data_IF_221542040649
#
_entry.id   IF_221542040649
#
_cell.length_a   1.000
_cell.length_b   1.000
_cell.length_c   1.000
_cell.angle_alpha   90.00
_cell.angle_beta   90.00
_cell.angle_gamma   90.00
#
_symmetry.space_group_name_H-M   'P 1'
#
loop_
_entity.id
_entity.type
_entity.pdbx_description
1 polymer ?
#
# COMPACT_ATOMS: atom_id res chain seq x y z
N UNK A 1 -1.81 -9.86 2.67
CA UNK A 1 -2.28 -9.30 1.29
C UNK A 1 -2.24 -10.41 0.06
N UNK A 2 -3.09 -10.67 -0.48
CA UNK A 2 -2.79 -11.45 -1.91
C UNK A 2 -2.40 -11.20 -3.09
N UNK A 3 -1.78 -10.91 -3.94
CA UNK A 3 -1.47 -10.33 -5.23
C UNK A 3 -2.81 -10.54 -6.21
N UNK A 4 -3.41 -9.76 -6.77
CA UNK A 4 -4.38 -9.98 -7.87
C UNK A 4 -3.76 -10.84 -9.45
N UNK A 5 -2.72 -10.42 -9.43
CA UNK A 5 -1.87 -11.57 -10.60
C UNK A 5 -0.58 -12.04 -10.01
N UNK A 6 -0.03 -12.78 -11.10
CA UNK A 6 1.95 -12.83 -10.66
C UNK A 6 2.53 -11.55 -11.04
N UNK A 7 2.21 -11.38 -12.19
CA UNK A 7 2.75 -9.62 -12.57
C UNK A 7 2.53 -8.43 -11.94
N UNK A 8 1.66 -8.67 -10.48
CA UNK A 8 0.63 -7.14 -10.18
C UNK A 8 1.97 -6.87 -8.95
N UNK A 9 2.14 -5.64 -9.05
CA UNK A 9 3.38 -5.17 -8.47
C UNK A 9 2.68 -4.68 -6.67
N UNK A 10 2.85 -5.20 -5.72
CA UNK A 10 2.25 -4.72 -4.29
C UNK A 10 2.39 -3.37 -4.60
N UNK A 11 1.15 -2.65 -3.83
CA UNK A 11 1.05 -1.10 -3.48
C UNK A 11 0.46 -1.24 -2.38
N UNK A 12 1.28 -0.43 -1.13
CA UNK A 12 0.31 0.16 0.05
C UNK A 12 -0.33 1.34 0.24
N UNK A 13 -0.38 2.16 -1.02
CA UNK A 13 -0.33 3.19 -1.05
C UNK A 13 -2.37 2.95 -1.75
N UNK A 14 -3.49 3.52 -1.47
CA UNK A 14 -4.65 3.91 -1.18
C UNK A 14 -4.60 5.77 -1.60
N UNK A 15 -5.21 6.06 -2.77
CA UNK A 15 -5.06 7.45 -3.07
C UNK A 15 -6.67 7.73 -2.84
N UNK A 16 -6.69 7.51 -1.65
CA UNK A 16 -8.76 8.59 -1.61
C UNK A 16 -8.15 9.81 -0.86
N UNK A 17 -7.20 9.27 0.29
CA UNK A 17 -7.41 11.14 0.97
C UNK A 17 -5.23 11.20 1.25
N UNK A 18 -4.94 12.43 1.01
CA UNK A 18 -3.64 12.98 1.46
C UNK A 18 -3.69 13.47 2.98
N UNK A 19 -3.23 12.80 4.13
CA UNK A 19 -2.98 13.09 4.94
C UNK A 19 -1.80 13.26 5.66
N UNK A 20 -1.59 14.24 6.79
CA UNK A 20 -0.70 14.98 7.07
C UNK A 20 0.49 13.84 8.15
N UNK A 21 -0.29 13.27 8.60
CA UNK A 21 0.49 12.16 9.59
C UNK A 21 -0.75 11.02 9.48
N UNK A 22 0.05 9.49 8.97
CA UNK A 22 -0.62 8.74 9.00
C UNK A 22 -1.47 7.83 9.99
N UNK A 23 -0.19 8.15 11.31
CA UNK A 23 -0.51 7.08 12.17
C UNK A 23 -1.94 7.69 13.52
N UNK A 24 -1.68 8.98 13.64
CA UNK A 24 -3.00 9.72 14.44
C UNK A 24 -4.61 9.44 13.19
N UNK A 25 -4.49 9.66 12.25
CA UNK A 25 -5.66 9.39 11.16
C UNK A 25 -6.15 8.06 10.98
N UNK A 26 -5.13 7.25 11.19
CA UNK A 26 -6.04 5.72 10.83
C UNK A 26 -6.23 5.53 12.53
N UNK A 27 -5.94 6.39 13.41
CA UNK A 27 -6.12 5.78 15.13
C UNK A 27 -7.47 6.44 15.00
N UNK A 28 -7.65 7.59 14.54
CA UNK A 28 -9.34 8.37 14.79
C UNK A 28 -9.95 7.69 13.56
N UNK A 29 -9.90 7.07 12.36
CA UNK A 29 -10.35 6.59 11.62
C UNK A 29 -11.09 5.31 11.95
N UNK A 30 -10.73 4.35 12.98
CA UNK A 30 -10.75 3.15 13.79
C UNK A 30 -11.66 3.34 14.59
N UNK A 31 -11.56 4.50 15.26
CA UNK A 31 -12.63 5.01 16.69
C UNK A 31 -13.75 5.33 15.51
N UNK A 32 -14.10 6.07 14.77
CA UNK A 32 -15.00 6.04 14.16
C UNK A 32 -15.66 4.61 13.32
N UNK A 33 -14.79 4.06 12.89
CA UNK A 33 -15.42 2.80 12.45
C UNK A 33 -16.04 1.78 13.25
N UNK A 34 -15.51 1.67 14.76
CA UNK A 34 -15.52 1.07 16.18
C UNK A 34 -17.11 1.07 16.39
N UNK A 35 -17.68 2.83 16.57
CA UNK A 35 -18.93 3.33 16.46
C UNK A 35 -20.17 3.08 15.08
N UNK A 36 -19.21 3.35 14.05
CA UNK A 36 -20.01 2.75 13.05
C UNK A 36 -20.62 1.49 12.82
N UNK A 37 -19.49 0.07 13.49
CA UNK A 37 -20.28 -1.07 13.11
C UNK A 37 -21.31 -1.14 14.13
N UNK A 38 -21.30 -0.59 15.39
CA UNK A 38 -22.53 -1.09 16.17
C UNK A 38 -23.88 -1.11 15.63
N UNK A 39 -23.85 0.37 15.04
CA UNK A 39 -25.41 0.44 14.09
C UNK A 39 -25.70 0.05 12.73
N UNK A 40 -24.42 -0.57 12.48
CA UNK A 40 -24.57 -1.27 10.79
C UNK A 40 -23.45 -2.76 10.90
N UNK A 41 -24.76 -3.26 10.24
CA UNK A 41 -24.19 -4.89 10.48
C UNK A 41 -23.10 -5.31 9.09
N UNK A 42 -23.72 -4.58 8.22
CA UNK A 42 -23.18 -5.04 6.55
C UNK A 42 -22.23 -3.70 6.03
N UNK A 43 -20.96 -3.93 5.09
CA UNK A 43 -20.07 -3.13 4.74
C UNK A 43 -20.67 -3.14 2.72
N UNK A 44 -22.33 -2.43 2.86
CA UNK A 44 -22.59 -2.08 1.48
C UNK A 44 -22.12 -0.68 1.25
N UNK A 45 -22.66 -0.42 -0.09
CA UNK A 45 -21.98 0.97 -0.79
C UNK A 45 -22.79 1.97 0.36
N UNK A 46 -23.83 1.98 0.87
CA UNK A 46 -24.91 2.86 1.72
C UNK A 46 -23.92 2.96 2.67
N UNK A 47 -23.95 1.71 3.66
CA UNK A 47 -23.03 1.71 4.93
C UNK A 47 -21.48 2.28 4.75
N UNK A 48 -21.46 2.20 3.59
CA UNK A 48 -19.34 3.03 3.13
C UNK A 48 -20.02 4.39 2.99
N UNK A 49 -20.72 5.01 2.74
CA UNK A 49 -20.98 6.51 2.07
C UNK A 49 -21.33 7.34 3.83
N UNK A 50 -22.48 6.18 4.56
CA UNK A 50 -22.70 7.26 5.60
C UNK A 50 -21.21 7.08 6.78
N UNK A 51 -20.46 5.50 6.60
CA UNK A 51 -19.03 5.87 7.70
C UNK A 51 -18.31 7.05 7.06
N UNK A 52 -18.33 7.12 5.52
CA UNK A 52 -17.15 8.20 5.05
C UNK A 52 -17.67 9.47 5.53
N UNK A 53 -19.32 9.87 5.46
CA UNK A 53 -20.00 11.24 5.87
C UNK A 53 -19.34 11.61 7.93
N UNK A 54 -19.65 10.12 8.47
CA UNK A 54 -19.24 10.00 9.93
C UNK A 54 -17.72 10.30 9.97
N UNK A 55 -17.18 10.00 8.73
CA UNK A 55 -15.42 9.97 9.07
C UNK A 55 -15.43 11.97 8.44
N UNK A 56 -15.68 12.33 7.97
CA UNK A 56 -15.54 13.99 7.80
C UNK A 56 -16.32 14.44 8.79
N UNK A 57 -17.08 14.42 9.31
CA UNK A 57 -17.69 14.71 10.77
C UNK A 57 -16.67 14.98 12.29
N UNK A 58 -16.24 13.57 12.77
CA UNK A 58 -15.56 13.42 13.27
C UNK A 58 -14.24 14.65 13.14
N UNK A 59 -13.73 14.23 11.83
CA UNK A 59 -12.38 14.86 12.16
C UNK A 59 -12.94 16.62 12.16
N UNK A 60 -13.97 16.67 11.30
CA UNK A 60 -14.20 18.74 11.72
C UNK A 60 -14.13 19.03 12.59
N UNK A 61 -14.66 18.26 13.60
CA UNK A 61 -14.72 18.65 15.33
C UNK A 61 -13.13 18.49 16.02
N UNK A 62 -12.68 17.73 15.40
CA UNK A 62 -11.55 17.11 16.21
C UNK A 62 -10.29 19.10 15.40
N UNK A 63 -10.44 19.02 14.59
CA UNK A 63 -9.63 20.13 13.58
C UNK A 63 -9.96 21.69 14.63
N UNK A 64 -11.59 21.77 14.89
CA UNK A 64 -12.17 22.49 15.48
C UNK A 64 -11.92 22.57 16.97
N UNK A 65 -11.69 21.57 17.73
CA UNK A 65 -11.58 21.58 19.42
C UNK A 65 -10.10 21.99 19.42
N UNK A 66 -9.00 20.50 19.15
CA UNK A 66 -7.90 20.80 19.08
C UNK A 66 -6.96 22.09 18.10
N UNK A 67 -7.77 22.54 16.98
CA UNK A 67 -6.67 23.76 16.40
C UNK A 67 -5.92 23.07 15.53
N UNK A 68 -5.51 21.73 14.83
CA UNK A 68 -4.91 20.57 14.30
C UNK A 68 -5.69 20.71 13.15
N UNK A 69 -4.52 21.13 12.09
CA UNK A 69 -5.40 20.67 11.09
C UNK A 69 -4.17 19.47 10.19
N UNK A 70 -5.36 18.18 10.05
CA UNK A 70 -5.21 16.70 10.57
C UNK A 70 -5.42 16.68 8.52
N UNK A 71 -5.95 16.98 8.35
CA UNK A 71 -5.73 16.99 6.59
C UNK A 71 -5.55 17.62 5.44
N UNK A 72 -4.92 17.21 4.60
CA UNK A 72 -4.49 18.73 3.47
C UNK A 72 -5.75 19.14 2.71
N UNK A 73 -5.14 19.16 1.19
CA UNK A 73 -6.57 19.67 0.62
C UNK A 73 -7.37 18.69 0.62
N UNK A 74 -8.50 18.59 1.49
CA UNK A 74 -9.66 17.66 1.41
C UNK A 74 -10.96 18.46 1.10
N UNK A 75 -11.27 18.10 -0.27
CA UNK A 75 -12.62 18.48 -0.58
C UNK A 75 -13.72 18.05 0.33
N UNK A 76 -14.27 19.13 1.01
CA UNK A 76 -14.95 18.50 2.40
C UNK A 76 -16.72 18.69 1.49
N UNK A 77 -16.94 19.05 0.26
CA UNK A 77 -17.97 19.40 -0.46
C UNK A 77 -18.67 18.43 -1.47
N UNK A 78 -17.30 17.65 -1.23
CA UNK A 78 -17.61 16.45 -2.62
C UNK A 78 -18.47 15.29 -2.55
N UNK A 79 -19.72 15.29 -2.48
CA UNK A 79 -20.66 14.72 -2.41
C UNK A 79 -21.20 12.96 -3.69
N UNK A 80 -19.82 12.87 -4.61
CA UNK A 80 -20.17 12.12 -5.38
C UNK A 80 -19.13 11.22 -4.84
N UNK A 81 -19.22 9.57 -5.25
CA UNK A 81 -18.61 8.26 -4.79
C UNK A 81 -18.15 8.37 -3.53
N UNK A 82 -18.94 8.98 -2.15
CA UNK A 82 -18.69 8.88 -0.95
C UNK A 82 -18.74 7.60 -0.82
N UNK A 83 -19.30 6.23 -1.16
CA UNK A 83 -19.17 4.85 -0.91
C UNK A 83 -17.81 4.39 -1.72
N UNK A 84 -17.10 4.62 -2.54
CA UNK A 84 -15.60 4.58 -2.88
C UNK A 84 -14.75 5.32 -2.58
N UNK A 85 -14.76 6.15 -1.74
CA UNK A 85 -13.86 7.02 -0.80
C UNK A 85 -14.28 6.38 0.56
N UNK A 86 -15.17 6.00 1.19
CA UNK A 86 -15.43 4.85 2.38
C UNK A 86 -14.75 4.02 2.66
N UNK A 87 -14.82 2.88 1.58
CA UNK A 87 -14.25 2.01 0.98
C UNK A 87 -12.44 2.00 0.83
N UNK A 88 -12.26 3.00 0.27
CA UNK A 88 -10.48 3.08 0.52
C UNK A 88 -10.15 3.92 1.17
N UNK A 89 -10.46 4.81 2.08
CA UNK A 89 -9.99 4.67 3.32
C UNK A 89 -9.52 3.70 4.41
N UNK A 90 -10.67 2.87 3.99
CA UNK A 90 -10.26 1.39 5.44
C UNK A 90 -9.49 0.29 4.33
N UNK A 91 -9.07 0.58 3.19
CA UNK A 91 -8.15 -0.28 2.51
C UNK A 91 -6.88 -0.59 3.15
N UNK A 92 -6.06 0.79 3.36
CA UNK A 92 -4.54 0.60 4.19
C UNK A 92 -4.94 -0.30 5.93
N UNK A 93 -6.27 0.51 6.21
CA UNK A 93 -6.30 -0.37 7.55
C UNK A 93 -6.28 -1.89 7.37
N UNK A 94 -6.77 -2.43 6.03
CA UNK A 94 -7.14 -3.99 6.11
C UNK A 94 -5.93 -4.32 5.79
N UNK A 95 -4.98 -3.79 5.19
CA UNK A 95 -3.57 -4.21 4.88
C UNK A 95 -3.02 -4.03 5.43
N UNK A 96 -2.84 -3.31 6.43
CA UNK A 96 -2.12 -3.10 7.81
C UNK A 96 -2.47 -4.50 8.83
N UNK A 97 -3.90 -4.72 8.71
CA UNK A 97 -4.18 -6.25 9.28
C UNK A 97 -5.27 -5.35 11.04
N UNK A 98 -5.38 -3.99 11.15
CA UNK A 98 -6.35 -3.67 12.13
C UNK A 98 -7.85 -3.82 11.81
N UNK A 99 -7.89 -4.05 10.94
CA UNK A 99 -9.56 -4.81 10.44
C UNK A 99 -9.40 -5.64 9.24
N UNK A 100 -10.45 -6.15 9.16
CA UNK A 100 -10.93 -7.72 8.41
C UNK A 100 -11.36 -7.08 7.18
N UNK A 101 -11.60 -8.30 6.15
CA UNK A 101 -12.52 -7.73 4.91
C UNK A 101 -13.60 -6.95 5.00
N UNK A 102 -14.48 -7.47 6.09
CA UNK A 102 -15.85 -7.05 5.76
C UNK A 102 -15.65 -5.69 7.00
N UNK A 103 -14.40 -5.35 7.30
CA UNK A 103 -14.39 -3.73 8.32
C UNK A 103 -14.74 -3.94 9.24
N UNK A 104 -14.69 -4.97 10.02
CA UNK A 104 -14.82 -5.50 11.67
C UNK A 104 -13.34 -5.46 11.81
N UNK A 105 -13.14 -4.50 12.94
CA UNK A 105 -11.77 -4.80 13.76
C UNK A 105 -11.37 -5.79 14.60
N UNK A 106 -10.28 -5.77 14.00
CA UNK A 106 -9.74 -7.01 14.62
C UNK A 106 -9.06 -7.24 15.98
N UNK A 107 -8.78 -7.82 16.69
CA UNK A 107 -8.01 -7.61 18.24
C UNK A 107 -7.14 -6.54 18.22
N UNK A 108 -6.38 -6.50 17.69
CA UNK A 108 -5.06 -5.54 17.52
C UNK A 108 -5.72 -4.10 16.80
N UNK A 109 -6.90 -4.22 16.33
CA UNK A 109 -7.43 -2.78 15.81
C UNK A 109 -8.16 -1.95 17.35
N UNK A 110 -8.72 -3.17 18.00
CA UNK A 110 -9.60 -2.79 18.97
C UNK A 110 -8.58 -2.51 20.19
N UNK A 111 -7.65 -3.12 20.71
CA UNK A 111 -6.73 -2.84 21.21
C UNK A 111 -5.79 -1.40 21.14
N UNK A 112 -6.00 -1.30 20.08
CA UNK A 112 -4.93 0.01 19.57
C UNK A 112 -5.81 1.47 20.25
N UNK A 113 -7.39 1.20 19.90
CA UNK A 113 -7.92 1.88 19.71
C UNK A 113 -8.63 2.45 21.42
N UNK A 114 -8.79 1.27 22.08
CA UNK A 114 -9.10 1.06 23.57
C UNK A 114 -7.69 1.08 24.76
N UNK A 115 -6.81 2.07 24.31
CA UNK A 115 -5.43 2.32 24.71
C UNK A 115 -4.91 0.62 26.17
N UNK A 116 -5.67 -0.11 25.63
CA UNK A 116 -5.36 -1.50 26.61
C UNK A 116 -3.72 -1.15 26.51
N UNK A 117 -3.40 -1.34 27.94
CA UNK A 117 -1.95 -1.61 28.21
C UNK A 117 -1.31 -2.40 27.07
N UNK A 118 0.20 -1.98 26.49
CA UNK A 118 0.71 -2.53 25.23
C UNK A 118 1.95 -2.18 25.76
N UNK A 119 2.48 -3.04 26.74
CA UNK A 119 3.94 -3.53 27.21
C UNK A 119 5.11 -3.41 26.26
N UNK A 120 6.22 -2.42 25.97
CA UNK A 120 7.22 -3.11 25.15
C UNK A 120 8.01 -3.86 26.29
N UNK A 121 8.97 -5.11 25.32
CA UNK A 121 9.56 -5.96 25.36
C UNK A 121 10.59 -5.07 25.63
N UNK A 122 12.19 -5.50 25.95
CA UNK A 122 13.14 -5.30 25.99
C UNK A 122 14.29 -4.83 25.38
N UNK A 123 13.74 -5.65 24.07
CA UNK A 123 14.12 -4.85 22.64
C UNK A 123 13.44 -3.91 21.96
N UNK A 124 12.40 -3.67 22.17
CA UNK A 124 10.96 -2.54 22.15
C UNK A 124 11.71 -1.46 22.29
N UNK A 125 12.04 -1.28 24.17
CA UNK A 125 12.65 -0.27 24.72
C UNK A 125 13.58 0.30 23.85
N UNK A 126 14.69 -0.39 23.29
CA UNK A 126 15.73 0.16 22.37
C UNK A 126 15.69 1.24 21.40
N UNK A 127 14.22 0.70 20.63
CA UNK A 127 13.79 1.67 19.71
C UNK A 127 12.96 3.07 20.02
N UNK A 128 12.96 3.19 21.29
CA UNK A 128 12.12 4.05 21.99
C UNK A 128 11.02 4.69 20.93
N UNK A 129 10.60 3.93 20.49
CA UNK A 129 9.33 3.77 19.85
C UNK A 129 7.72 4.82 20.82
N UNK A 130 7.19 5.52 20.45
CA UNK A 130 5.45 5.80 20.95
C UNK A 130 4.54 4.57 20.72
N UNK A 131 3.90 4.30 21.72
CA UNK A 131 3.19 3.13 21.57
C UNK A 131 2.48 2.83 20.12
N UNK A 132 1.62 3.85 19.83
CA UNK A 132 1.25 4.10 18.16
C UNK A 132 2.13 3.57 17.38
N UNK A 133 3.55 3.95 16.99
CA UNK A 133 4.27 3.58 16.28
C UNK A 133 4.27 2.12 16.49
N UNK A 134 4.59 1.54 17.51
CA UNK A 134 4.83 0.36 18.01
C UNK A 134 4.39 -0.84 17.74
N UNK A 135 3.15 -0.52 17.83
CA UNK A 135 1.81 -1.34 16.79
C UNK A 135 2.04 -1.04 15.62
N UNK A 136 2.36 -0.28 14.64
CA UNK A 136 2.26 -0.52 13.28
C UNK A 136 3.48 -1.00 13.48
N UNK A 137 4.77 -1.17 13.87
CA UNK A 137 6.29 -1.71 13.84
C UNK A 137 5.95 -2.99 13.76
N UNK A 138 5.05 -3.67 15.07
CA UNK A 138 4.81 -5.41 15.38
C UNK A 138 3.73 -5.53 14.21
N UNK A 139 3.03 -4.70 13.29
CA UNK A 139 2.12 -5.09 12.49
C UNK A 139 2.79 -5.30 10.88
N UNK A 140 3.23 -4.09 10.85
CA UNK A 140 4.00 -3.79 9.51
C UNK A 140 5.18 -5.17 9.62
N UNK A 141 5.95 -5.87 10.91
CA UNK A 141 6.71 -6.96 10.89
C UNK A 141 6.57 -8.16 10.64
N UNK A 142 4.99 -8.28 10.67
CA UNK A 142 3.97 -9.40 10.05
C UNK A 142 3.53 -9.07 8.92
N UNK A 143 3.56 -8.45 8.67
CA UNK A 143 2.69 -8.10 6.64
C UNK A 143 3.44 -9.33 5.77
N UNK A 144 2.45 -9.58 5.73
CA UNK A 144 2.51 -11.06 4.26
C UNK A 144 1.92 -10.75 2.63
N UNK A 145 3.42 -10.40 1.86
CA UNK A 145 2.28 -10.12 0.71
C UNK A 145 2.18 -11.96 -0.10
N UNK A 146 1.35 -12.65 -0.33
CA UNK A 146 0.87 -13.80 -0.53
C UNK A 146 1.15 -13.45 -2.38
N UNK A 147 1.36 -14.70 -3.13
CA UNK A 147 1.51 -14.89 -4.44
C UNK A 147 0.18 -14.88 -5.14
N UNK A 148 -0.23 -14.67 -6.50
CA UNK A 148 -1.74 -14.97 -6.66
C UNK A 148 -2.00 -15.73 -6.67
N UNK A 149 -1.50 -16.97 -7.08
CA UNK A 149 -1.85 -18.58 -7.15
C UNK A 149 -1.71 -19.16 -6.19
N UNK A 150 -0.31 -19.60 -5.12
CA UNK A 150 0.20 -19.99 -4.66
C UNK A 150 0.50 -19.35 -2.75
N UNK A 151 0.25 -20.13 -1.89
CA UNK A 151 0.73 -19.64 -0.23
C UNK A 151 1.89 -19.17 -0.07
N UNK A 152 3.10 -19.28 -1.35
CA UNK A 152 4.31 -18.79 -0.95
C UNK A 152 3.98 -17.26 -0.60
N UNK A 153 5.43 -16.45 0.72
CA UNK A 153 5.09 -14.84 0.50
C UNK A 153 6.04 -14.45 1.33
N UNK A 154 6.22 -13.16 0.89
CA UNK A 154 7.02 -12.17 1.37
C UNK A 154 6.75 -11.58 2.77
N UNK A 155 7.66 -11.28 3.29
CA UNK A 155 7.73 -10.50 3.94
C UNK A 155 8.29 -8.54 3.87
N UNK A 156 7.64 -7.84 3.22
CA UNK A 156 7.86 -6.68 2.38
C UNK A 156 9.03 -5.74 3.23
N UNK A 157 8.66 -5.62 4.59
CA UNK A 157 8.56 -4.57 5.64
C UNK A 157 9.65 -4.95 6.31
N UNK A 158 10.22 -6.27 6.39
CA UNK A 158 11.53 -7.03 6.66
C UNK A 158 12.89 -6.66 5.70
N UNK A 159 12.56 -6.71 4.74
CA UNK A 159 13.04 -6.46 3.75
C UNK A 159 13.90 -5.06 3.87
N UNK A 160 12.61 -4.24 3.55
CA UNK A 160 12.63 -2.55 3.72
C UNK A 160 13.75 -2.64 5.25
N UNK A 161 13.67 -2.95 6.58
CA UNK A 161 14.85 -2.95 6.92
C UNK A 161 16.33 -3.22 7.02
N UNK A 162 15.96 -4.14 6.52
CA UNK A 162 17.34 -4.55 6.47
C UNK A 162 18.19 -4.42 5.12
N UNK A 163 17.68 -3.35 4.25
CA UNK A 163 18.13 -2.59 3.05
C UNK A 163 18.59 -1.52 3.13
N UNK A 164 17.61 -0.40 4.20
CA UNK A 164 17.77 0.73 5.34
C UNK A 164 18.91 0.46 5.63
N UNK A 165 18.82 -0.85 6.69
CA UNK A 165 20.03 -0.52 7.63
C UNK A 165 21.39 -0.77 6.64
N UNK A 166 21.58 -1.15 5.71
CA UNK A 166 23.06 -1.35 4.67
C UNK A 166 23.42 0.23 3.94
N UNK A 167 22.10 0.25 3.62
CA UNK A 167 21.96 1.87 2.61
C UNK A 167 21.38 2.87 2.89
N UNK A 168 22.45 4.01 3.95
CA UNK A 168 21.59 5.15 4.09
C UNK A 168 21.17 6.33 3.72
N UNK A 169 21.48 6.35 2.51
CA UNK A 169 21.03 7.94 1.44
C UNK A 169 20.50 6.95 -0.05
N UNK A 170 19.71 6.27 -0.33
CA UNK A 170 18.36 5.57 -0.74
C UNK A 170 17.54 6.62 -1.11
N UNK A 171 17.61 7.05 -2.67
CA UNK A 171 16.35 7.76 -2.95
C UNK A 171 15.02 7.28 -2.81
N UNK A 172 13.49 8.17 -2.05
CA UNK A 172 12.72 7.54 -2.06
C UNK A 172 12.31 6.43 -2.91
N UNK A 173 12.32 6.99 -4.01
CA UNK A 173 11.47 6.67 -5.75
C UNK A 173 12.19 5.44 -5.77
N UNK A 174 13.86 5.12 -5.89
CA UNK A 174 14.17 3.87 -5.85
C UNK A 174 14.04 2.94 -4.75
N UNK A 175 13.86 3.67 -3.77
CA UNK A 175 13.42 2.17 -2.52
C UNK A 175 12.16 1.96 -2.93
N UNK A 176 10.99 2.79 -3.08
CA UNK A 176 10.01 2.57 -3.07
C UNK A 176 9.76 1.12 -4.58
N UNK A 177 10.16 1.62 -5.57
CA UNK A 177 10.73 0.63 -6.67
C UNK A 177 11.09 -0.48 -6.37
N UNK A 178 12.00 -0.78 -5.43
CA UNK A 178 12.51 -2.05 -5.16
C UNK A 178 11.73 -3.23 -3.96
N UNK A 179 11.35 -2.11 -3.04
CA UNK A 179 10.65 -3.08 -2.50
C UNK A 179 9.13 -3.17 -2.80
N UNK A 180 8.39 -3.02 -3.93
CA UNK A 180 7.07 -2.99 -4.58
C UNK A 180 6.89 -4.21 -5.53
N UNK A 181 8.45 -4.44 -6.16
CA UNK A 181 8.83 -4.64 -7.12
C UNK A 181 9.29 -6.43 -6.95
N UNK A 182 9.58 -6.81 -6.02
CA UNK A 182 10.16 -8.18 -4.87
C UNK A 182 8.70 -9.04 -5.22
N UNK A 183 8.96 -10.12 -5.59
CA UNK A 183 7.70 -10.99 -5.79
C UNK A 183 7.33 -12.21 -4.88
N UNK A 184 7.10 -12.72 -4.32
CA UNK A 184 6.85 -13.26 -3.06
C UNK A 184 7.15 -15.34 -3.42
N UNK A 185 7.82 -15.02 -4.91
CA UNK A 185 8.05 -16.28 -5.24
C UNK A 185 9.74 -16.66 -5.36
N UNK A 186 10.97 -15.06 -4.84
CA UNK A 186 11.93 -14.93 -5.31
C UNK A 186 12.56 -16.10 -4.22
N UNK A 187 13.49 -16.53 -4.17
CA UNK A 187 14.26 -17.14 -2.96
C UNK A 187 15.29 -16.50 -2.58
N UNK A 188 15.67 -16.49 -1.31
CA UNK A 188 16.42 -15.99 -0.33
C UNK A 188 17.76 -15.42 -1.19
N UNK A 189 18.35 -16.35 -1.73
CA UNK A 189 19.48 -15.87 -2.57
C UNK A 189 19.24 -14.46 -3.26
N UNK A 190 17.99 -14.62 -4.43
CA UNK A 190 17.79 -13.76 -5.21
C UNK A 190 17.57 -12.51 -4.05
N UNK A 191 17.05 -12.73 -3.13
CA UNK A 191 16.43 -11.89 -2.08
C UNK A 191 17.76 -11.03 -1.39
N UNK A 192 18.77 -11.76 -1.04
CA UNK A 192 19.80 -11.47 -0.41
C UNK A 192 21.14 -10.44 -2.06
N UNK A 193 20.95 -11.01 -3.31
CA UNK A 193 21.36 -10.60 -4.40
C UNK A 193 21.00 -9.05 -4.63
N UNK A 194 19.70 -8.68 -4.57
CA UNK A 194 18.69 -8.05 -4.73
C UNK A 194 19.60 -6.78 -3.88
N UNK A 195 19.41 -7.01 -2.56
CA UNK A 195 20.07 -5.82 -1.57
C UNK A 195 21.85 -5.64 -2.07
N UNK A 196 22.52 -6.63 -2.13
CA UNK A 196 23.63 -6.64 -2.11
C UNK A 196 24.42 -5.81 -3.31
N UNK A 197 23.61 -6.42 -4.91
CA UNK A 197 23.57 -5.31 -6.17
C UNK A 197 23.30 -4.42 -6.58
N UNK A 198 22.74 -3.55 -5.49
CA UNK A 198 22.55 -1.65 -5.15
C UNK A 198 23.58 -1.53 -4.79
N UNK A 199 25.06 -2.03 -4.01
CA UNK A 199 25.68 -1.31 -3.75
C UNK A 199 26.69 -0.95 -4.78
N UNK A 200 26.13 -1.51 -6.25
CA UNK A 200 27.05 -0.30 -7.43
C UNK A 200 26.76 0.51 -7.78
N UNK A 201 24.93 0.66 -7.45
CA UNK A 201 24.22 2.18 -7.85
C UNK A 201 24.53 3.31 -6.40
N UNK A 202 24.44 2.47 -5.10
CA UNK A 202 25.02 3.59 -3.81
C UNK A 202 26.84 3.69 -4.32
N UNK A 203 27.78 3.19 -5.12
CA UNK A 203 28.64 3.38 -5.25
C UNK A 203 28.85 4.44 -6.64
N UNK A 204 27.78 4.63 -7.01
CA UNK A 204 27.65 5.77 -8.53
C UNK A 204 28.29 4.90 -9.83
N UNK A 205 28.93 3.41 -9.52
CA UNK A 205 28.88 2.82 -10.50
C UNK A 205 28.01 2.19 -11.23
N UNK A 206 26.87 2.59 -11.36
CA UNK A 206 25.79 2.03 -12.34
C UNK A 206 24.86 2.66 -12.17
N UNK A 207 23.82 3.07 -12.81
CA UNK A 207 22.75 4.10 -12.56
C UNK A 207 21.56 2.76 -12.31
N UNK A 208 20.96 3.46 -11.45
CA UNK A 208 19.44 2.70 -11.08
C UNK A 208 18.53 1.74 -11.95
N UNK A 209 18.66 2.23 -13.52
CA UNK A 209 17.73 2.12 -14.43
C UNK A 209 18.41 0.52 -14.54
N UNK A 210 20.32 0.52 -15.21
CA UNK A 210 20.47 -0.76 -15.17
C UNK A 210 20.56 -1.30 -13.77
N UNK A 211 20.58 -1.48 -13.01
CA UNK A 211 20.41 -2.27 -12.09
C UNK A 211 19.06 -2.90 -11.74
N UNK A 212 17.91 -2.17 -12.09
CA UNK A 212 16.47 -2.43 -12.44
C UNK A 212 16.17 -3.04 -13.19
N UNK A 213 17.01 -3.30 -14.38
CA UNK A 213 16.55 -3.98 -15.86
C UNK A 213 17.51 -5.46 -15.27
N UNK A 214 18.96 -5.56 -14.81
CA UNK A 214 19.36 -6.64 -13.83
C UNK A 214 18.91 -7.52 -13.12
N UNK A 215 18.16 -7.09 -12.25
CA UNK A 215 17.99 -7.61 -11.30
C UNK A 215 16.02 -7.84 -11.10
N UNK A 216 15.30 -7.31 -12.27
CA UNK A 216 13.71 -7.36 -12.01
C UNK A 216 13.27 -7.84 -13.38
N UNK A 217 13.78 -7.69 -14.72
CA UNK A 217 13.68 -7.35 -15.67
C UNK A 217 12.58 -8.72 -16.52
N UNK A 218 13.05 -9.90 -16.08
CA UNK A 218 12.86 -11.28 -15.80
C UNK A 218 11.28 -11.85 -15.31
N UNK A 219 11.33 -10.29 -14.22
CA UNK A 219 10.08 -11.59 -13.29
C UNK A 219 9.10 -9.84 -13.41
N UNK A 220 9.54 -9.12 -14.34
CA UNK A 220 8.31 -8.06 -14.60
C UNK A 220 7.85 -7.79 -15.81
N UNK A 221 8.58 -8.50 -17.02
CA UNK A 221 8.16 -8.64 -18.38
C UNK A 221 7.46 -9.62 -18.35
N UNK A 222 6.64 -10.16 -18.89
CA UNK A 222 6.05 -11.91 -18.71
C UNK A 222 6.02 -11.52 -20.28
N UNK A 223 7.21 -12.84 -20.84
CA UNK A 223 7.72 -12.77 -22.38
C UNK A 223 6.78 -12.90 -22.83
N UNK A 224 5.94 -13.74 -22.95
CA UNK A 224 4.50 -13.56 -23.69
C UNK A 224 3.79 -12.47 -23.86
N UNK A 225 3.84 -11.44 -23.22
CA UNK A 225 3.30 -9.86 -23.15
C UNK A 225 4.25 -9.15 -24.63
N UNK A 226 5.55 -9.49 -24.09
CA UNK A 226 6.31 -8.63 -24.65
C UNK A 226 6.13 -9.41 -25.93
N UNK A 227 6.14 -10.51 -26.50
CA UNK A 227 6.20 -10.97 -27.71
C UNK A 227 4.75 -10.65 -28.90
N UNK A 228 3.87 -10.54 -27.81
CA UNK A 228 2.40 -9.91 -28.36
C UNK A 228 2.52 -8.81 -28.92
N UNK A 229 3.56 -7.76 -27.51
CA UNK A 229 3.61 -6.44 -28.51
C UNK A 229 4.41 -6.54 -29.27
N UNK A 230 5.60 -7.09 -29.20
CA UNK A 230 6.24 -6.87 -30.55
C UNK A 230 5.80 -7.05 -31.71
N UNK A 231 4.67 -8.59 -31.52
CA UNK A 231 3.89 -8.88 -32.99
C UNK A 231 3.02 -7.08 -33.34
N UNK A 232 1.88 -6.75 -32.52
CA UNK A 232 1.20 -5.68 -32.36
C UNK A 232 2.12 -4.58 -33.43
N UNK A 233 3.42 -3.89 -33.05
CA UNK A 233 3.85 -3.26 -33.84
C UNK A 233 4.21 -4.04 -35.08
N UNK A 234 4.94 -4.77 -35.17
CA UNK A 234 5.67 -5.53 -36.86
C UNK A 234 4.22 -5.74 -37.55
N UNK A 235 3.25 -5.76 -37.76
CA UNK A 235 1.95 -5.84 -37.92
C UNK A 235 0.84 -4.40 -37.92
N UNK A 236 1.39 -3.56 -37.36
CA UNK A 236 0.64 -2.44 -36.51
C UNK A 236 -0.46 -2.50 -36.69
N UNK A 237 -1.11 -3.99 -35.69
CA UNK A 237 -2.58 -4.15 -35.08
C UNK A 237 -2.73 -3.13 -34.31
N UNK A 238 -2.72 -2.19 -34.16
CA UNK A 238 -3.51 -0.91 -33.02
C UNK A 238 -4.90 -0.91 -32.91
N UNK A 239 -6.01 -2.19 -33.19
CA UNK A 239 -6.69 -2.34 -32.68
C UNK A 239 -6.86 -2.33 -30.97
N UNK A 240 -8.12 -1.27 -31.13
CA UNK A 240 -8.82 -1.30 -29.68
C UNK A 240 -8.58 -2.76 -28.63
N UNK A 241 -8.68 -3.43 -29.24
CA UNK A 241 -9.10 -4.96 -29.08
C UNK A 241 -7.76 -5.64 -28.00
N UNK A 242 -6.60 -5.63 -29.28
CA UNK A 242 -5.33 -5.13 -28.74
C UNK A 242 -4.50 -4.43 -27.94
N UNK A 243 -4.99 -3.19 -27.84
CA UNK A 243 -4.28 -2.47 -27.32
C UNK A 243 -5.14 -2.50 -25.62
N UNK A 244 -6.73 -2.48 -25.68
CA UNK A 244 -6.49 -3.35 -24.36
C UNK A 244 -5.87 -4.65 -24.04
N UNK A 245 -5.65 -5.46 -24.30
CA UNK A 245 -5.02 -6.47 -24.21
C UNK A 245 -3.60 -7.00 -23.22
N UNK A 246 -2.51 -5.46 -24.03
CA UNK A 246 -1.66 -5.50 -23.89
C UNK A 246 -1.44 -4.48 -22.54
N UNK A 247 -2.09 -3.63 -22.47
CA UNK A 247 -2.61 -2.12 -22.29
C UNK A 247 -3.43 -2.38 -20.73
N UNK A 248 -3.73 -3.07 -19.65
CA UNK A 248 -5.18 -2.96 -18.99
C UNK A 248 -5.42 -1.50 -18.10
N UNK A 249 -4.21 -0.94 -17.20
CA UNK A 249 -4.07 -0.14 -16.73
C UNK A 249 -4.75 1.11 -17.62
N UNK A 250 -5.91 1.07 -17.45
CA UNK A 250 -6.18 2.79 -18.44
C UNK A 250 -6.75 3.92 -17.46
N UNK A 251 -5.67 4.76 -17.44
CA UNK A 251 -6.17 5.97 -17.41
C UNK A 251 -6.82 7.00 -18.70
N UNK A 252 -8.07 6.58 -18.55
CA UNK A 252 -8.70 7.27 -19.93
C UNK A 252 -8.60 8.66 -20.06
N UNK A 253 -7.87 9.36 -21.03
CA UNK A 253 -8.05 10.87 -21.53
C UNK A 253 -7.30 10.66 -22.59
N UNK A 254 -7.39 9.93 -23.48
CA UNK A 254 -6.91 10.72 -25.06
C UNK A 254 -7.70 10.06 -26.08
N UNK A 255 -9.03 11.38 -26.45
CA UNK A 255 -9.69 11.48 -27.18
C UNK A 255 -8.22 11.53 -28.70
N UNK A 256 -8.29 10.89 -29.35
CA UNK A 256 -6.80 11.04 -30.51
C UNK A 256 -8.18 11.49 -31.24
N UNK A 257 -8.33 12.98 -31.51
CA UNK A 257 -8.68 13.47 -32.90
C UNK A 257 -7.70 12.74 -34.07
N UNK A 258 -8.27 12.44 -35.03
CA UNK A 258 -7.63 12.06 -36.29
C UNK A 258 -8.36 13.49 -37.12
#
# INVERSE_FOLDING_TARGET
MRLKESTSIFNMGDTSIRVKEVVPIYKQILKTLQKHNQSNQKWNNESQASFYSSVLSDFAKVETEDGINLFGNLNRNEITGLDKRGRTLTNALVKIGFINYDRKLSQVGLNYISETEQAFDKLEELFGLTIDNLVYFRQLLKLRIYDSNSDKYFYNFRFALAFLNRYSKVPVKDFLWIVESIKPNFSEEKIKAIINNYQSVYDNNKTFEQYRDEEFANHILIPERVSEAHKMFDIEDFSDENFKKLFPNRKKRIVIKV
#
